data_IF_134691923307
#
_entry.id   IF_134691923307
#
_cell.length_a   1.000
_cell.length_b   1.000
_cell.length_c   1.000
_cell.angle_alpha   90.00
_cell.angle_beta   90.00
_cell.angle_gamma   90.00
#
_symmetry.space_group_name_H-M   'P 1'
#
loop_
_entity.id
_entity.type
_entity.pdbx_description
1 polymer ?
#
# COMPACT_ATOMS: atom_id res chain seq x y z
N UNK A 1 11.42 3.17 -21.82
CA UNK A 1 11.92 3.80 -20.61
C UNK A 1 13.63 3.96 -21.05
N UNK A 2 13.28 5.64 -20.57
CA UNK A 2 15.04 6.17 -20.94
C UNK A 2 15.96 5.49 -19.88
N UNK A 3 17.59 5.50 -20.66
CA UNK A 3 18.17 4.86 -19.92
C UNK A 3 19.09 5.31 -18.79
N UNK A 4 18.48 6.83 -17.87
CA UNK A 4 18.93 7.53 -17.06
C UNK A 4 17.61 6.70 -15.85
N UNK A 5 16.70 6.33 -16.46
CA UNK A 5 15.36 5.32 -15.17
C UNK A 5 15.98 4.10 -14.94
N UNK A 6 16.45 3.30 -15.86
CA UNK A 6 17.39 1.94 -15.74
C UNK A 6 18.44 2.29 -15.09
N UNK A 7 19.11 3.19 -15.02
CA UNK A 7 20.44 3.54 -14.04
C UNK A 7 20.01 4.18 -12.57
N UNK A 8 18.77 4.96 -12.63
CA UNK A 8 18.46 5.41 -10.89
C UNK A 8 18.14 4.02 -10.95
N UNK A 9 16.89 2.98 -11.36
CA UNK A 9 16.61 1.88 -10.87
C UNK A 9 17.63 0.71 -10.23
N UNK A 10 18.45 0.99 -11.13
CA UNK A 10 19.96 -0.08 -10.67
C UNK A 10 20.49 0.02 -9.37
N UNK A 11 21.16 2.19 -9.53
CA UNK A 11 21.56 2.33 -8.35
C UNK A 11 20.74 2.04 -6.45
N UNK A 12 19.57 2.47 -7.15
CA UNK A 12 18.59 2.35 -5.75
C UNK A 12 18.26 0.77 -5.42
N UNK A 13 18.42 -0.43 -6.31
CA UNK A 13 18.44 -1.43 -6.17
C UNK A 13 19.64 -1.55 -5.46
N UNK A 14 20.98 -1.46 -6.04
CA UNK A 14 22.45 -1.48 -5.68
C UNK A 14 22.41 -0.92 -4.17
N UNK A 15 21.88 0.16 -3.33
CA UNK A 15 22.00 0.63 -2.41
C UNK A 15 21.07 -0.13 -1.36
N UNK A 16 19.64 -0.46 -1.83
CA UNK A 16 19.27 -1.94 -0.84
C UNK A 16 19.79 -2.68 -0.47
N UNK A 17 20.19 -3.36 -1.83
CA UNK A 17 21.00 -4.80 -1.50
C UNK A 17 22.21 -4.48 -0.63
N UNK A 18 23.15 -3.22 -0.82
CA UNK A 18 23.70 -2.92 0.82
C UNK A 18 23.07 -2.77 1.68
N UNK A 19 22.44 -2.66 1.97
CA UNK A 19 21.72 -2.49 3.28
C UNK A 19 21.52 -3.58 3.58
N UNK A 20 20.96 -4.59 2.88
CA UNK A 20 20.47 -6.01 3.52
C UNK A 20 21.67 -6.80 3.72
N UNK A 21 23.02 -6.41 2.96
CA UNK A 21 24.06 -7.36 2.94
C UNK A 21 25.01 -7.25 4.62
N UNK A 22 24.66 -5.26 4.52
CA UNK A 22 25.51 -4.83 5.81
C UNK A 22 24.63 -5.22 7.01
N UNK A 23 23.22 -5.10 7.02
CA UNK A 23 22.40 -5.89 7.80
C UNK A 23 22.55 -7.10 8.11
N UNK A 24 22.55 -8.07 7.09
CA UNK A 24 22.89 -9.59 7.57
C UNK A 24 24.24 -9.86 8.12
N UNK A 25 25.47 -8.82 8.02
CA UNK A 25 26.74 -9.18 8.00
C UNK A 25 26.71 -8.37 9.38
N UNK A 26 25.71 -7.53 9.56
CA UNK A 26 25.94 -7.27 11.44
C UNK A 26 25.49 -7.90 12.00
N UNK A 27 24.30 -9.04 12.07
CA UNK A 27 23.68 -10.33 12.78
C UNK A 27 24.17 -12.05 12.36
N UNK A 28 25.25 -12.11 11.69
CA UNK A 28 26.21 -13.08 11.07
C UNK A 28 25.23 -13.93 10.65
N UNK A 29 25.25 -14.08 8.96
CA UNK A 29 24.52 -14.40 8.21
C UNK A 29 24.26 -15.82 8.93
N UNK A 30 25.10 -16.80 8.93
CA UNK A 30 25.08 -18.30 9.25
C UNK A 30 23.85 -18.50 10.47
N UNK A 31 23.63 -17.31 11.74
CA UNK A 31 23.06 -17.33 12.76
C UNK A 31 20.87 -16.94 11.95
N UNK A 32 20.78 -15.99 10.92
CA UNK A 32 20.39 -15.98 9.86
C UNK A 32 19.39 -16.98 9.36
N UNK A 33 20.25 -18.17 8.86
CA UNK A 33 19.92 -19.07 8.17
C UNK A 33 19.74 -20.03 8.92
N UNK A 34 20.45 -20.68 10.43
CA UNK A 34 19.80 -21.37 11.54
C UNK A 34 18.43 -20.94 11.87
N UNK A 35 17.88 -19.33 12.63
CA UNK A 35 16.85 -19.24 12.72
C UNK A 35 16.29 -19.71 11.39
N UNK A 36 15.93 -19.13 10.18
CA UNK A 36 15.17 -19.43 9.21
C UNK A 36 14.92 -21.41 9.02
N UNK A 37 15.91 -22.00 9.09
CA UNK A 37 15.64 -23.65 9.23
C UNK A 37 15.00 -23.96 10.49
N UNK A 38 15.21 -23.55 11.40
CA UNK A 38 14.25 -23.46 12.37
C UNK A 38 12.82 -22.90 12.99
N UNK A 39 11.92 -22.22 11.62
CA UNK A 39 11.28 -21.36 11.58
C UNK A 39 9.74 -22.45 11.23
N UNK A 40 8.95 -21.94 12.19
CA UNK A 40 7.69 -23.06 12.40
C UNK A 40 6.85 -23.02 10.62
N UNK A 41 6.74 -24.37 10.37
CA UNK A 41 6.05 -24.28 8.92
C UNK A 41 4.38 -23.89 9.25
N UNK A 42 3.34 -24.00 9.93
CA UNK A 42 2.49 -23.62 10.64
C UNK A 42 2.41 -21.78 10.87
N UNK A 43 3.15 -21.67 11.56
CA UNK A 43 3.28 -20.17 11.09
C UNK A 43 3.42 -19.37 9.93
N UNK A 44 4.36 -20.18 9.64
CA UNK A 44 4.89 -19.34 7.69
C UNK A 44 3.27 -19.44 6.78
N UNK A 45 2.50 -20.63 7.20
CA UNK A 45 1.61 -20.66 6.19
C UNK A 45 0.58 -19.73 6.38
N UNK A 46 0.21 -19.58 8.00
CA UNK A 46 -0.48 -18.46 8.51
C UNK A 46 -0.12 -16.97 8.28
N UNK A 47 0.75 -16.69 8.57
CA UNK A 47 1.99 -15.21 7.39
C UNK A 47 1.11 -15.26 6.22
N UNK A 48 1.06 -16.47 5.44
CA UNK A 48 1.15 -16.35 3.83
C UNK A 48 -1.19 -15.77 3.48
N UNK A 49 -1.48 -16.45 4.82
CA UNK A 49 -2.77 -15.47 4.88
C UNK A 49 -2.92 -14.20 4.89
N UNK A 50 -2.04 -13.52 5.18
CA UNK A 50 -2.00 -11.79 5.71
C UNK A 50 -2.03 -11.48 4.00
N UNK A 51 -1.45 -11.60 3.28
CA UNK A 51 -1.16 -10.70 1.61
C UNK A 51 -2.69 -11.21 1.09
N UNK A 52 -3.08 -12.44 1.04
CA UNK A 52 -4.10 -12.77 0.87
C UNK A 52 -5.69 -12.16 1.34
N UNK A 53 -5.73 -12.23 2.51
CA UNK A 53 -6.66 -10.89 3.30
C UNK A 53 -6.33 -9.51 3.00
N UNK A 54 -5.23 -9.07 2.74
CA UNK A 54 -5.13 -8.01 2.50
C UNK A 54 -5.41 -7.62 1.02
N UNK A 55 -5.47 -8.36 0.34
CA UNK A 55 -6.31 -8.29 -1.32
C UNK A 55 -7.72 -7.83 -1.28
N UNK A 56 -7.69 -9.71 -0.60
CA UNK A 56 -9.42 -9.42 -0.76
C UNK A 56 -9.90 -8.34 0.22
N UNK A 57 -9.86 -8.01 1.00
CA UNK A 57 -10.35 -6.75 2.07
C UNK A 57 -10.15 -5.67 1.16
N UNK A 58 -9.23 -5.46 0.58
CA UNK A 58 -8.52 -3.95 -0.59
C UNK A 58 -10.00 -3.71 -1.16
N UNK A 59 -10.21 -5.41 -2.37
CA UNK A 59 -10.60 -4.98 -3.19
C UNK A 59 -12.49 -4.73 -2.95
N UNK A 60 -12.54 -5.73 -1.45
CA UNK A 60 -14.16 -5.34 -1.08
C UNK A 60 -14.69 -3.57 -1.00
N UNK A 61 -13.39 -3.27 0.00
CA UNK A 61 -13.42 -1.89 0.25
C UNK A 61 -13.24 -1.12 -1.02
N UNK A 62 -12.56 -0.98 -1.71
CA UNK A 62 -12.25 -0.43 -3.42
C UNK A 62 -13.79 -0.51 -3.87
N UNK A 63 -14.90 -1.48 -3.63
CA UNK A 63 -15.53 -1.78 -4.39
C UNK A 63 -16.72 -0.82 -3.78
N UNK A 64 -16.98 -0.73 -2.28
CA UNK A 64 -18.09 -0.09 -1.29
C UNK A 64 -17.39 1.38 -1.87
N UNK A 65 -16.02 1.82 -1.89
CA UNK A 65 -15.52 3.58 -2.44
C UNK A 65 -15.96 3.96 -3.82
N UNK A 66 -15.50 2.78 -4.90
CA UNK A 66 -16.43 3.27 -6.17
C UNK A 66 -17.82 3.42 -6.59
N UNK A 67 -18.48 2.65 -5.62
CA UNK A 67 -20.14 2.61 -4.88
C UNK A 67 -21.08 2.62 -6.56
N UNK A 68 -21.54 3.20 -6.68
CA UNK A 68 -23.09 3.50 -7.92
C UNK A 68 -22.00 3.97 -8.83
N UNK A 69 -20.60 4.04 -9.23
CA UNK A 69 -19.89 5.42 -10.28
C UNK A 69 -19.69 3.99 -11.07
N UNK A 70 -19.81 2.96 -10.77
CA UNK A 70 -18.63 1.51 -10.98
C UNK A 70 -20.34 0.57 -11.20
N UNK A 71 -21.44 0.44 -11.59
CA UNK A 71 -21.86 -0.53 -12.07
C UNK A 71 -21.71 -1.91 -12.91
N UNK A 72 -20.79 -1.85 -13.80
CA UNK A 72 -20.01 -2.74 -14.90
C UNK A 72 -19.30 -3.73 -13.73
N UNK A 73 -18.22 -2.73 -12.75
CA UNK A 73 -17.39 -3.82 -12.46
C UNK A 73 -17.62 -4.36 -11.16
N UNK A 74 -17.30 -5.89 -11.14
CA UNK A 74 -17.78 -6.73 -10.30
C UNK A 74 -16.94 -6.80 -9.06
N UNK A 75 -17.45 -7.19 -7.83
CA UNK A 75 -16.70 -7.85 -6.40
C UNK A 75 -14.80 -8.64 -6.96
N UNK A 76 -15.35 -9.18 -7.53
CA UNK A 76 -14.25 -10.11 -8.44
C UNK A 76 -13.24 -9.10 -9.36
N UNK A 77 -13.96 -8.48 -10.04
CA UNK A 77 -13.11 -7.56 -11.30
C UNK A 77 -12.27 -6.33 -10.17
N UNK A 78 -12.81 -6.15 -9.33
CA UNK A 78 -12.28 -5.15 -8.59
C UNK A 78 -10.73 -5.98 -7.35
N UNK A 79 -11.06 -7.02 -7.12
CA UNK A 79 -10.16 -7.73 -6.48
C UNK A 79 -8.96 -7.92 -7.49
N UNK A 80 -9.65 -8.53 -8.40
CA UNK A 80 -8.11 -8.79 -9.21
C UNK A 80 -7.71 -7.78 -9.79
N UNK A 81 -8.13 -6.68 -10.18
CA UNK A 81 -7.47 -5.83 -10.61
C UNK A 81 -6.61 -4.92 -8.95
N UNK A 82 -6.97 -5.37 -8.24
CA UNK A 82 -6.33 -4.73 -6.72
C UNK A 82 -4.79 -5.98 -6.68
N UNK A 83 -4.96 -6.93 -6.95
CA UNK A 83 -4.27 -8.19 -6.85
C UNK A 83 -3.13 -7.74 -7.77
N UNK A 84 -3.56 -8.03 -9.32
CA UNK A 84 -2.63 -7.31 -10.03
C UNK A 84 -1.66 -6.21 -9.96
N UNK A 85 -2.37 -5.21 -9.10
CA UNK A 85 -1.98 -3.89 -8.79
C UNK A 85 -0.76 -3.74 -7.86
N UNK A 86 -0.91 -4.70 -7.10
CA UNK A 86 -0.16 -4.74 -5.89
C UNK A 86 0.75 -6.09 -5.99
N UNK A 87 0.86 -7.24 -6.73
CA UNK A 87 1.73 -7.77 -7.26
C UNK A 87 3.24 -7.17 -7.81
N UNK A 88 2.02 -6.10 -8.80
CA UNK A 88 3.17 -5.00 -9.61
C UNK A 88 4.18 -4.36 -8.72
N UNK A 89 3.34 -3.71 -7.75
CA UNK A 89 3.94 -2.73 -6.55
C UNK A 89 4.89 -3.50 -5.45
N UNK A 90 5.22 -4.74 -5.78
CA UNK A 90 5.35 -6.12 -4.74
C UNK A 90 7.23 -6.24 -5.74
N UNK A 91 7.35 -6.03 -6.82
CA UNK A 91 8.78 -5.64 -7.35
C UNK A 91 9.15 -4.83 -8.08
N UNK A 92 8.07 -3.94 -8.56
CA UNK A 92 8.16 -2.29 -9.26
C UNK A 92 8.72 -1.53 -8.45
N UNK A 93 10.03 -0.85 -8.84
CA UNK A 93 9.78 1.22 -7.83
C UNK A 93 8.70 1.87 -8.53
N UNK A 94 8.76 2.65 -7.37
CA UNK A 94 7.71 4.06 -7.73
C UNK A 94 6.24 3.91 -7.75
N UNK A 95 6.03 2.43 -7.31
CA UNK A 95 4.16 1.73 -6.81
C UNK A 95 3.54 2.43 -8.50
N UNK A 96 4.38 1.40 -9.41
CA UNK A 96 3.46 1.40 -10.90
C UNK A 96 2.42 0.95 -10.74
N UNK A 97 2.40 -0.38 -9.97
CA UNK A 97 0.84 -1.06 -9.67
C UNK A 97 -0.26 -0.11 -9.39
N UNK A 98 -0.10 0.77 -8.90
CA UNK A 98 -1.35 2.15 -8.76
C UNK A 98 -1.77 2.37 -10.16
N UNK A 99 -0.76 2.80 -10.51
CA UNK A 99 -1.24 2.93 -12.48
C UNK A 99 -1.37 1.93 -12.85
N UNK A 100 -1.33 0.98 -12.95
CA UNK A 100 -1.81 -0.52 -13.25
C UNK A 100 -3.58 -0.21 -12.85
N UNK A 101 -4.09 -0.24 -11.45
CA UNK A 101 -5.10 -0.26 -10.86
C UNK A 101 -6.27 1.63 -11.66
N UNK A 102 -5.20 2.17 -11.65
CA UNK A 102 -5.78 3.65 -12.18
C UNK A 102 -6.20 2.95 -13.76
N UNK A 103 -5.42 2.59 -14.71
CA UNK A 103 -5.93 2.60 -15.89
C UNK A 103 -6.95 1.11 -16.03
N UNK A 104 -6.46 -0.14 -15.85
CA UNK A 104 -7.55 -1.19 -15.65
C UNK A 104 -9.06 -0.62 -15.56
N UNK A 105 -8.80 0.13 -13.93
CA UNK A 105 -10.23 0.33 -13.53
C UNK A 105 -11.27 1.02 -14.68
N UNK A 106 -10.37 2.21 -14.89
CA UNK A 106 -10.87 3.42 -15.63
C UNK A 106 -11.74 2.66 -16.83
N UNK A 107 -10.99 1.36 -17.76
CA UNK A 107 -11.39 0.89 -18.64
C UNK A 107 -12.40 0.20 -18.36
N UNK A 108 -12.06 -1.09 -17.53
CA UNK A 108 -13.53 -2.04 -16.83
C UNK A 108 -14.47 -1.18 -16.02
N UNK A 109 -14.20 -0.40 -15.76
CA UNK A 109 -15.75 0.65 -15.62
C UNK A 109 -16.53 1.65 -15.93
N UNK A 110 -15.67 2.21 -17.40
CA UNK A 110 -15.71 2.82 -18.12
C UNK A 110 -16.18 4.28 -17.00
N UNK A 111 -15.37 4.90 -16.67
CA UNK A 111 -15.33 6.00 -15.71
C UNK A 111 -14.00 6.70 -15.59
N UNK A 112 -13.67 8.14 -15.67
CA UNK A 112 -12.81 8.55 -15.80
C UNK A 112 -12.00 8.21 -14.91
N UNK A 113 -10.30 8.60 -15.56
CA UNK A 113 -9.38 8.37 -15.02
C UNK A 113 -9.32 9.10 -13.47
N UNK A 114 -9.51 10.57 -13.85
CA UNK A 114 -9.51 11.37 -12.08
C UNK A 114 -10.51 10.88 -11.28
N UNK A 115 -11.82 10.07 -11.35
CA UNK A 115 -12.86 9.24 -10.65
C UNK A 115 -12.25 8.32 -10.22
N UNK A 116 -11.34 7.27 -11.16
CA UNK A 116 -10.87 6.12 -9.94
C UNK A 116 -9.82 7.16 -9.29
N UNK A 117 -8.65 7.82 -9.73
CA UNK A 117 -7.88 8.38 -9.11
C UNK A 117 -8.11 8.75 -7.55
N UNK A 118 -9.32 9.63 -7.81
CA UNK A 118 -9.36 10.07 -6.38
C UNK A 118 -9.75 9.01 -5.32
N UNK A 119 -10.64 7.57 -5.77
CA UNK A 119 -10.85 6.65 -5.26
C UNK A 119 -9.45 6.08 -4.26
N UNK A 120 -8.51 5.89 -5.12
CA UNK A 120 -7.17 5.80 -4.97
C UNK A 120 -6.48 6.53 -3.78
N UNK A 121 -6.26 7.77 -4.29
CA UNK A 121 -6.41 8.78 -2.69
C UNK A 121 -6.90 8.72 -1.94
N UNK A 122 -7.97 8.37 -2.08
CA UNK A 122 -9.10 8.14 -0.47
C UNK A 122 -8.96 6.98 -0.10
N UNK A 123 -7.98 5.97 -0.68
CA UNK A 123 -7.77 4.72 0.32
C UNK A 123 -6.55 5.04 1.09
N UNK A 124 -5.31 5.58 0.38
CA UNK A 124 -4.18 6.22 1.04
C UNK A 124 -4.65 7.20 2.50
N UNK A 125 -5.68 7.87 2.47
CA UNK A 125 -6.27 8.34 3.60
C UNK A 125 -6.48 7.46 4.69
N UNK A 126 -7.37 6.65 4.22
CA UNK A 126 -8.47 5.51 4.93
C UNK A 126 -7.22 4.67 5.78
N UNK A 127 -6.45 4.31 4.69
CA UNK A 127 -4.82 3.65 5.09
C UNK A 127 -4.16 4.58 6.40
N UNK A 128 -3.90 5.23 5.99
CA UNK A 128 -3.61 6.38 7.36
C UNK A 128 -3.87 6.55 8.50
N UNK A 129 -5.09 6.52 9.01
CA UNK A 129 -5.66 6.88 9.64
C UNK A 129 -6.16 5.57 9.93
N UNK A 130 -6.44 4.15 9.89
CA UNK A 130 -6.68 3.16 10.27
C UNK A 130 -4.98 2.49 11.09
N UNK A 131 -4.00 2.80 10.14
CA UNK A 131 -2.40 2.41 11.02
C UNK A 131 -2.54 3.00 12.29
N UNK A 132 -2.99 4.45 12.42
CA UNK A 132 -2.80 5.48 13.42
C UNK A 132 -3.95 4.90 14.74
N UNK A 133 -4.90 4.74 14.16
CA UNK A 133 -5.84 4.12 15.06
C UNK A 133 -5.45 2.68 15.75
N UNK A 134 -4.83 1.67 14.72
CA UNK A 134 -4.24 0.55 15.49
C UNK A 134 -2.76 1.06 16.27
N UNK A 135 -2.05 1.69 15.75
CA UNK A 135 -1.04 2.53 16.74
C UNK A 135 -1.41 2.57 17.79
N UNK A 136 -2.31 4.00 18.24
CA UNK A 136 -2.88 4.38 19.34
C UNK A 136 -3.38 3.16 20.40
N UNK A 137 -4.46 2.30 19.82
CA UNK A 137 -4.86 1.22 20.41
C UNK A 137 -3.48 -0.01 21.28
N UNK A 138 -2.51 -0.13 20.76
CA UNK A 138 -1.50 -1.39 20.36
C UNK A 138 -0.50 -0.45 21.78
N UNK A 139 -0.59 0.92 21.58
CA UNK A 139 0.15 2.07 22.66
C UNK A 139 -0.20 1.94 24.21
N UNK A 140 -1.68 2.34 24.03
CA UNK A 140 -2.39 2.34 25.22
C UNK A 140 -2.41 0.67 25.85
N UNK A 141 -2.62 -0.49 25.02
CA UNK A 141 -2.60 -1.62 25.74
C UNK A 141 -1.23 -2.18 26.27
N UNK A 142 -0.15 -1.79 25.49
CA UNK A 142 1.55 -2.34 25.89
C UNK A 142 1.84 -1.81 26.96
N UNK A 143 0.95 -0.82 27.73
CA UNK A 143 1.54 0.44 28.54
C UNK A 143 2.92 1.07 28.70
N UNK A 144 3.48 1.18 27.25
CA UNK A 144 4.53 1.75 26.64
C UNK A 144 4.70 3.14 26.67
N UNK A 145 3.54 3.48 27.38
CA UNK A 145 3.44 5.23 27.64
C UNK A 145 5.05 5.83 27.88
N UNK A 146 5.96 5.49 28.51
CA UNK A 146 6.99 5.85 28.53
C UNK A 146 8.08 5.80 27.41
N UNK A 147 8.32 4.57 27.20
CA UNK A 147 9.51 4.20 25.98
C UNK A 147 9.84 4.58 24.62
N UNK A 148 8.64 5.18 24.19
CA UNK A 148 8.14 5.68 23.11
C UNK A 148 8.22 7.06 22.54
N UNK A 149 8.26 8.19 23.71
CA UNK A 149 8.06 9.43 23.64
C UNK A 149 8.87 10.22 22.35
N UNK A 150 9.97 9.67 21.60
CA UNK A 150 10.37 10.37 20.57
C UNK A 150 9.22 9.63 19.29
N UNK A 151 9.16 8.68 19.25
CA UNK A 151 8.33 7.81 18.30
C UNK A 151 7.02 8.55 18.29
N UNK A 152 6.27 8.95 19.02
CA UNK A 152 4.87 9.33 19.42
C UNK A 152 4.77 10.80 18.32
N UNK A 153 6.16 11.63 18.82
CA UNK A 153 6.46 12.77 17.58
C UNK A 153 6.43 12.49 16.05
N UNK A 154 6.78 11.67 15.82
CA UNK A 154 6.82 11.14 14.53
C UNK A 154 5.07 10.64 14.02
N UNK A 155 4.59 10.14 14.82
CA UNK A 155 3.47 9.61 14.71
C UNK A 155 2.33 10.20 14.45
N UNK A 156 2.79 11.70 15.81
CA UNK A 156 1.52 12.55 15.55
C UNK A 156 1.97 13.83 14.83
N UNK A 157 2.75 13.70 14.07
CA UNK A 157 3.23 14.80 12.89
C UNK A 157 2.52 14.15 11.86
N UNK A 158 2.45 12.71 11.81
CA UNK A 158 2.38 11.88 10.66
C UNK A 158 0.89 11.81 10.46
N UNK A 159 -0.31 11.34 11.77
CA UNK A 159 -1.25 11.55 11.89
C UNK A 159 -1.84 13.25 11.85
N UNK A 160 -1.45 14.49 11.98
CA UNK A 160 -1.79 15.74 11.57
C UNK A 160 -1.57 16.26 9.87
N UNK A 161 -0.65 15.38 9.48
CA UNK A 161 -0.14 15.92 7.67
C UNK A 161 -1.63 15.16 7.32
N UNK A 162 -1.67 13.79 7.81
CA UNK A 162 -2.86 12.60 7.13
C UNK A 162 -3.94 13.40 7.39
N UNK A 163 -4.14 13.83 8.63
CA UNK A 163 -5.81 14.53 8.49
C UNK A 163 -5.58 15.83 8.02
N UNK A 164 -4.52 16.76 7.52
CA UNK A 164 -5.06 17.82 6.56
C UNK A 164 -4.90 17.39 5.96
N UNK A 165 -4.55 16.24 5.18
CA UNK A 165 -4.68 15.84 3.36
C UNK A 165 -6.28 15.55 3.08
N UNK A 166 -6.67 14.46 4.37
CA UNK A 166 -8.14 14.10 4.69
C UNK A 166 -9.04 15.57 4.53
N UNK A 167 -9.02 16.35 5.46
CA UNK A 167 -9.71 17.40 5.42
C UNK A 167 -9.79 18.15 4.62
N UNK A 168 -8.61 18.53 3.91
CA UNK A 168 -8.87 19.07 2.34
C UNK A 168 -9.27 18.43 1.28
N UNK A 169 -9.04 17.17 1.52
CA UNK A 169 -10.31 16.62 0.46
C UNK A 169 -11.64 17.02 0.61
N UNK A 170 -11.81 16.82 1.76
CA UNK A 170 -13.43 16.35 2.33
C UNK A 170 -13.59 18.28 1.90
N UNK A 171 -13.05 18.89 2.40
CA UNK A 171 -13.09 20.44 1.70
C UNK A 171 -13.48 20.95 0.22
N UNK A 172 -12.47 20.38 -0.21
CA UNK A 172 -12.54 20.31 -1.79
C UNK A 172 -13.76 20.00 -2.68
N UNK A 173 -14.03 18.56 -1.83
CA UNK A 173 -15.92 18.04 -2.03
C UNK A 173 -16.45 18.49 -1.72
N UNK A 174 -16.60 19.12 -0.36
CA UNK A 174 -17.87 20.15 0.03
C UNK A 174 -18.50 21.18 -1.04
N UNK A 175 -16.84 21.75 -1.54
CA UNK A 175 -17.06 23.28 -2.11
C UNK A 175 -16.74 23.06 -3.91
N UNK A 176 -17.35 22.26 -3.80
CA UNK A 176 -16.65 21.80 -5.34
C UNK A 176 -16.60 22.78 -6.39
N UNK A 177 -17.78 23.55 -6.34
CA UNK A 177 -17.68 24.96 -7.33
C UNK A 177 -15.90 25.81 -7.19
N UNK A 178 -16.23 26.55 -5.41
CA UNK A 178 -14.98 26.62 -5.49
C UNK A 178 -13.64 26.27 -5.55
N UNK A 179 -13.71 24.96 -5.58
CA UNK A 179 -12.14 24.20 -5.83
C UNK A 179 -12.28 24.20 -7.48
N UNK A 180 -13.11 23.99 -8.86
CA UNK A 180 -12.89 23.89 -10.19
C UNK A 180 -12.97 25.44 -10.43
N UNK A 181 -13.66 26.43 -9.95
CA UNK A 181 -12.80 27.94 -9.96
C UNK A 181 -11.51 28.09 -9.78
N UNK A 182 -10.81 27.54 -8.55
CA UNK A 182 -9.59 27.90 -8.31
C UNK A 182 -8.62 26.79 -9.09
N UNK A 183 -9.14 25.47 -9.71
CA UNK A 183 -8.10 24.85 -10.47
C UNK A 183 -7.96 25.61 -11.80
N UNK A 184 -8.99 26.21 -12.32
CA UNK A 184 -9.06 26.68 -13.91
C UNK A 184 -8.27 28.08 -13.14
N UNK A 185 -8.49 28.75 -12.47
CA UNK A 185 -7.27 29.75 -12.53
C UNK A 185 -5.99 29.20 -12.38
N UNK A 186 -5.69 28.43 -11.40
CA UNK A 186 -4.72 27.67 -11.06
C UNK A 186 -3.55 27.65 -12.59
N UNK A 187 -4.34 26.71 -13.49
CA UNK A 187 -4.21 26.15 -14.71
C UNK A 187 -4.19 27.32 -15.51
N UNK A 188 -4.58 28.91 -15.54
CA UNK A 188 -4.85 29.20 -16.78
C UNK A 188 -3.54 30.26 -17.21
N UNK A 189 -2.76 29.92 -16.80
CA UNK A 189 -1.34 30.11 -17.46
C UNK A 189 -0.62 28.76 -18.25
N UNK A 190 -1.52 27.92 -18.02
CA UNK A 190 -1.00 26.37 -18.94
C UNK A 190 -1.37 26.62 -20.27
N UNK A 191 -1.05 25.18 -21.54
CA UNK A 191 -1.30 25.61 -22.75
C UNK A 191 -2.42 24.86 -22.66
N UNK A 192 -3.52 25.78 -23.29
CA UNK A 192 -5.06 25.16 -23.26
C UNK A 192 -5.44 24.01 -23.07
N UNK A 193 -4.50 22.77 -23.88
CA UNK A 193 -4.85 21.63 -23.97
C UNK A 193 -4.45 21.04 -22.55
N UNK A 194 -3.59 21.67 -21.63
CA UNK A 194 -3.26 20.95 -20.66
C UNK A 194 -4.05 21.69 -19.45
N UNK A 195 -4.50 22.75 -19.97
CA UNK A 195 -5.62 23.22 -18.61
C UNK A 195 -6.87 22.62 -18.82
N UNK A 196 -7.45 21.91 -19.89
CA UNK A 196 -8.69 21.97 -19.93
C UNK A 196 -8.77 20.60 -19.63
N UNK A 197 -7.10 19.59 -19.50
CA UNK A 197 -7.40 17.93 -19.10
C UNK A 197 -6.99 18.34 -17.81
N UNK A 198 -6.68 19.39 -17.05
CA UNK A 198 -6.45 19.06 -15.41
C UNK A 198 -7.93 19.48 -15.27
N UNK A 199 -8.57 20.77 -15.63
CA UNK A 199 -10.18 21.08 -15.57
C UNK A 199 -11.12 19.60 -15.35
N UNK A 200 -10.84 18.91 -16.63
CA UNK A 200 -11.31 17.77 -17.01
C UNK A 200 -11.22 16.13 -15.58
N UNK A 201 -9.57 16.24 -15.42
CA UNK A 201 -9.23 15.38 -14.71
C UNK A 201 -9.80 15.55 -13.25
N UNK A 202 -9.55 16.89 -12.89
CA UNK A 202 -10.45 17.46 -11.30
C UNK A 202 -11.95 17.45 -11.38
N UNK A 203 -12.40 17.54 -12.02
CA UNK A 203 -14.19 17.30 -11.88
C UNK A 203 -14.24 16.16 -12.02
N UNK A 204 -13.71 15.00 -12.64
CA UNK A 204 -14.12 13.46 -12.57
C UNK A 204 -13.33 13.13 -11.20
N UNK A 205 -12.44 13.70 -10.30
CA UNK A 205 -12.07 13.40 -9.66
C UNK A 205 -13.06 13.60 -8.12
N UNK A 206 -13.32 15.28 -8.07
CA UNK A 206 -14.88 14.88 -7.17
C UNK A 206 -15.55 14.49 -7.74
N UNK A 207 -16.10 13.98 -8.65
CA UNK A 207 -17.33 13.10 -9.01
C UNK A 207 -17.17 11.87 -8.18
N UNK A 208 -15.85 11.07 -8.16
CA UNK A 208 -15.36 10.14 -7.77
C UNK A 208 -15.41 10.06 -5.89
N UNK A 209 -15.12 11.07 -5.35
CA UNK A 209 -15.17 11.34 -4.09
C UNK A 209 -17.02 11.68 -3.77
N UNK A 210 -17.95 12.39 -4.32
CA UNK A 210 -19.35 12.36 -4.25
C UNK A 210 -19.70 11.16 -4.07
N UNK A 211 -19.09 9.93 -4.16
CA UNK A 211 -19.84 8.66 -3.66
C UNK A 211 -20.26 8.42 -2.07
N UNK A 212 -19.58 9.06 -1.49
CA UNK A 212 -18.58 9.16 -0.27
C UNK A 212 -19.65 10.20 1.04
N UNK A 213 -20.41 10.97 -0.23
CA UNK A 213 -21.28 11.61 0.65
C UNK A 213 -22.18 10.65 1.34
N UNK A 214 -22.84 9.63 1.42
CA UNK A 214 -23.26 8.54 2.07
C UNK A 214 -22.53 8.41 2.92
N UNK A 215 -22.73 8.55 4.91
CA UNK A 215 -21.72 8.44 5.69
C UNK A 215 -22.17 6.76 6.11
N UNK A 216 -22.73 6.13 5.80
CA UNK A 216 -23.01 5.06 5.69
C UNK A 216 -21.87 3.94 5.00
N UNK A 217 -21.34 4.60 3.72
CA UNK A 217 -20.57 4.49 2.97
C UNK A 217 -19.10 4.29 3.46
N UNK A 218 -18.95 5.56 3.75
CA UNK A 218 -17.74 5.76 4.84
C UNK A 218 -17.32 5.36 5.78
N UNK A 219 -18.43 4.74 6.87
CA UNK A 219 -17.96 4.37 7.88
C UNK A 219 -17.98 3.02 7.34
N UNK A 220 -18.31 1.89 6.16
CA UNK A 220 -17.73 0.78 5.68
C UNK A 220 -16.69 0.91 5.44
N UNK A 221 -16.39 1.63 4.60
CA UNK A 221 -15.03 1.80 4.32
C UNK A 221 -13.92 1.88 4.95
N UNK A 222 -14.53 2.42 6.66
CA UNK A 222 -13.40 3.37 7.35
C UNK A 222 -13.22 1.51 8.54
N UNK A 223 -14.42 0.90 8.59
CA UNK A 223 -14.30 -0.24 9.39
C UNK A 223 -13.45 -1.49 7.95
N UNK A 224 -13.74 -1.61 6.77
CA UNK A 224 -12.85 -2.18 6.40
C UNK A 224 -10.77 -1.74 6.00
N UNK A 225 -10.95 -0.80 6.26
CA UNK A 225 -9.76 -0.03 6.42
C UNK A 225 -8.82 -0.32 7.37
N UNK A 226 -9.43 -0.26 8.69
CA UNK A 226 -9.26 -1.45 9.76
C UNK A 226 -9.01 -2.70 9.74
N UNK A 227 -10.06 -2.92 9.13
CA UNK A 227 -9.81 -4.90 8.52
C UNK A 227 -8.73 -4.80 7.69
N UNK A 228 -8.16 -4.15 6.71
CA UNK A 228 -7.12 -4.66 5.83
C UNK A 228 -5.89 -4.85 6.56
N UNK A 229 -5.85 -3.77 7.46
CA UNK A 229 -4.31 -3.28 7.99
C UNK A 229 -4.38 -4.32 8.92
N UNK A 230 -5.30 -5.19 9.79
CA UNK A 230 -5.04 -5.85 11.01
C UNK A 230 -4.90 -7.52 10.12
N UNK A 231 -5.66 -7.51 9.03
CA UNK A 231 -5.02 -9.06 8.16
C UNK A 231 -3.59 -8.54 7.95
N UNK A 232 -3.19 -7.76 7.26
CA UNK A 232 -1.68 -7.34 7.03
C UNK A 232 -0.48 -7.21 8.57
N UNK A 233 -1.04 -6.56 9.66
CA UNK A 233 -0.73 -7.02 10.67
C UNK A 233 -0.60 -8.30 11.44
N UNK A 234 -1.49 -9.16 10.89
CA UNK A 234 -1.79 -10.41 11.58
C UNK A 234 -0.87 -11.25 10.77
N UNK A 235 -0.65 -11.07 9.65
CA UNK A 235 0.06 -11.51 8.69
C UNK A 235 1.67 -11.39 9.16
N UNK A 236 2.08 -10.58 9.98
CA UNK A 236 3.17 -9.71 10.15
C UNK A 236 3.50 -10.80 11.34
N UNK A 237 2.63 -10.27 12.11
CA UNK A 237 2.89 -11.18 13.45
C UNK A 237 3.10 -12.82 13.24
N UNK A 238 2.59 -13.21 12.19
CA UNK A 238 2.62 -15.16 12.03
C UNK A 238 3.69 -15.10 11.53
N UNK A 239 4.69 -14.37 10.82
CA UNK A 239 5.91 -14.50 10.26
C UNK A 239 6.44 -14.29 11.47
N UNK A 240 6.47 -13.17 12.31
CA UNK A 240 7.50 -13.30 13.45
C UNK A 240 7.23 -14.41 14.59
N UNK A 241 6.20 -14.73 14.66
CA UNK A 241 5.80 -15.89 15.38
C UNK A 241 6.44 -17.01 14.81
N UNK A 242 6.56 -17.36 14.10
CA UNK A 242 7.56 -18.54 13.25
C UNK A 242 8.84 -18.32 13.87
N UNK A 243 9.85 -17.95 14.13
CA UNK A 243 10.88 -17.65 14.72
C UNK A 243 11.23 -17.69 16.22
N UNK A 244 9.84 -17.44 17.14
CA UNK A 244 9.71 -17.17 18.46
C UNK A 244 10.37 -16.12 19.22
N UNK A 245 10.39 -14.80 18.67
CA UNK A 245 11.10 -13.55 18.92
C UNK A 245 10.21 -13.42 20.14
N UNK A 246 11.09 -12.65 21.24
CA UNK A 246 10.25 -12.40 22.58
C UNK A 246 9.57 -10.64 22.51
N UNK A 247 8.30 -10.63 22.05
CA UNK A 247 7.61 -9.23 22.54
C UNK A 247 6.03 -9.96 22.75
N UNK A 248 5.55 -8.79 23.92
CA UNK A 248 4.29 -9.40 24.15
C UNK A 248 3.52 -8.89 22.60
N UNK A 249 2.61 -9.34 22.71
CA UNK A 249 1.48 -9.41 21.21
C UNK A 249 1.59 -7.61 21.31
N UNK A 250 0.95 -6.90 22.28
CA UNK A 250 0.25 -5.53 21.74
C UNK A 250 1.85 -4.85 21.57
N UNK A 251 3.28 -5.21 22.02
CA UNK A 251 4.08 -4.67 21.27
C UNK A 251 4.81 -4.61 20.01
N UNK A 252 4.13 -5.95 19.69
CA UNK A 252 4.57 -6.64 18.54
C UNK A 252 3.40 -5.91 17.47
N UNK A 253 2.12 -5.59 18.10
CA UNK A 253 1.50 -5.12 16.98
C UNK A 253 1.54 -3.63 16.87
N UNK A 254 2.14 -2.35 17.84
CA UNK A 254 2.50 -1.46 17.76
C UNK A 254 3.74 -1.11 16.88
N UNK A 255 4.91 -2.34 17.17
CA UNK A 255 5.63 -2.42 16.50
C UNK A 255 5.33 -2.81 14.67
N UNK A 256 4.65 -3.45 14.63
CA UNK A 256 4.11 -3.78 13.84
C UNK A 256 3.47 -2.46 12.65
N UNK A 257 2.57 -1.96 13.16
CA UNK A 257 1.78 -0.65 12.83
C UNK A 257 2.77 0.65 12.25
N UNK A 258 3.81 1.22 12.93
CA UNK A 258 4.77 1.98 12.57
C UNK A 258 5.63 1.71 11.44
N UNK A 259 5.88 0.19 11.80
CA UNK A 259 6.61 -0.29 10.72
C UNK A 259 6.20 -0.40 9.09
N UNK A 260 4.82 -0.41 9.32
CA UNK A 260 3.90 -0.60 8.29
C UNK A 260 4.02 1.21 7.70
N UNK A 261 3.65 2.12 8.41
CA UNK A 261 3.76 3.45 8.51
C UNK A 261 4.86 3.86 7.67
N UNK A 262 6.33 3.38 7.95
CA UNK A 262 7.66 4.07 7.73
C UNK A 262 7.38 3.18 6.26
N UNK A 263 7.00 2.34 5.46
CA UNK A 263 7.18 1.67 4.52
C UNK A 263 6.39 2.73 3.72
N UNK A 264 6.19 4.03 3.73
CA UNK A 264 5.80 4.71 2.69
C UNK A 264 7.00 5.96 2.00
N UNK A 265 8.17 5.28 3.07
CA UNK A 265 9.36 5.95 2.31
C UNK A 265 10.17 5.23 1.73
N UNK A 266 9.90 3.81 1.74
CA UNK A 266 10.51 2.61 0.87
C UNK A 266 10.40 3.66 -0.68
N UNK A 267 11.82 3.44 -1.06
CA UNK A 267 11.97 3.94 -2.41
C UNK A 267 12.61 2.97 -3.23
N UNK A 268 13.25 2.03 -3.28
CA UNK A 268 13.84 0.86 -3.81
C UNK A 268 12.82 -0.20 -4.24
N UNK A 269 13.69 -0.72 -5.78
CA UNK A 269 12.48 -1.46 -6.28
C UNK A 269 11.97 -3.10 -5.43
N UNK A 270 10.62 -3.33 -5.15
CA UNK A 270 10.51 -4.21 -4.79
C UNK A 270 10.69 -3.94 -2.75
N UNK A 271 11.12 -2.67 -2.29
CA UNK A 271 11.75 -2.51 -1.10
C UNK A 271 12.69 -3.12 -0.86
N UNK A 272 13.49 -3.61 -1.80
CA UNK A 272 14.44 -4.59 -1.13
C UNK A 272 15.51 -4.03 -0.29
N UNK A 273 16.02 -4.59 1.13
CA UNK A 273 16.79 -3.69 1.90
C UNK A 273 16.10 -2.73 2.89
N UNK A 274 15.33 -1.61 2.11
CA UNK A 274 14.62 -0.21 3.04
C UNK A 274 13.86 -1.67 3.97
N UNK A 275 12.64 -2.41 3.57
CA UNK A 275 12.32 -3.49 3.95
C UNK A 275 12.80 -3.89 5.24
N UNK A 276 13.72 -4.61 5.47
CA UNK A 276 14.32 -5.50 5.91
C UNK A 276 15.42 -4.49 7.24
N UNK A 277 15.98 -3.35 6.84
CA UNK A 277 16.40 -2.09 7.45
C UNK A 277 15.62 -1.68 8.17
N UNK A 278 14.74 -1.19 7.77
CA UNK A 278 12.97 -0.88 8.48
C UNK A 278 12.29 -1.49 9.77
N UNK A 279 12.08 -2.58 9.26
CA UNK A 279 11.96 -4.13 9.76
C UNK A 279 12.12 -4.13 11.32
N UNK A 280 14.36 -4.19 10.87
CA UNK A 280 15.45 -4.01 11.90
C UNK A 280 15.04 -3.53 13.14
N UNK A 281 15.09 -2.11 12.51
CA UNK A 281 15.16 -0.73 13.59
C UNK A 281 14.38 -0.65 14.16
N UNK A 282 12.95 -0.79 13.91
CA UNK A 282 11.49 -0.72 14.36
C UNK A 282 11.57 -1.48 15.42
N UNK A 283 11.54 -3.03 15.14
CA UNK A 283 11.41 -4.42 16.04
C UNK A 283 12.69 -4.24 17.19
N UNK A 284 13.74 -3.90 17.07
CA UNK A 284 14.69 -4.14 17.61
C UNK A 284 14.77 -2.06 18.86
N UNK A 285 14.19 -1.53 18.09
CA UNK A 285 14.10 0.07 19.51
C UNK A 285 12.72 -0.52 20.27
N UNK A 286 11.89 -1.36 19.96
CA UNK A 286 11.01 -1.72 20.67
C UNK A 286 11.21 -3.27 21.74
N UNK A 287 12.69 -3.45 21.26
CA UNK A 287 13.57 -4.21 22.41
C UNK A 287 13.02 -5.61 21.89
N UNK A 288 12.83 -6.20 20.61
CA UNK A 288 12.97 -7.32 20.50
C UNK A 288 14.27 -7.94 20.03
N UNK A 289 14.47 -9.18 20.10
CA UNK A 289 15.78 -10.13 20.50
C UNK A 289 15.60 -11.60 20.46
N UNK A 290 16.19 -12.34 19.55
CA UNK A 290 17.82 -11.94 19.29
C UNK A 290 17.64 -11.60 18.19
N UNK A 291 18.77 -10.48 18.16
CA UNK A 291 18.50 -9.72 16.64
C UNK A 291 19.03 -10.94 15.30
N UNK A 292 19.71 -11.49 15.43
CA UNK A 292 19.54 -12.76 14.18
C UNK A 292 18.46 -13.09 13.86
N UNK A 293 17.31 -13.22 14.83
CA UNK A 293 15.87 -13.98 14.55
C UNK A 293 15.01 -12.78 14.04
N UNK A 294 15.00 -11.48 14.64
CA UNK A 294 14.43 -10.28 13.95
C UNK A 294 15.19 -9.69 12.35
N UNK A 295 16.32 -10.27 12.05
CA UNK A 295 17.07 -10.21 10.75
C UNK A 295 16.14 -11.15 10.07
N UNK A 296 15.74 -12.12 10.76
CA UNK A 296 15.30 -13.44 10.08
C UNK A 296 13.78 -13.14 9.43
N UNK A 297 13.24 -12.94 10.40
CA UNK A 297 11.80 -12.33 10.36
C UNK A 297 11.78 -11.29 9.44
N UNK A 298 12.58 -10.08 9.26
CA UNK A 298 12.16 -9.70 8.24
C UNK A 298 12.49 -9.77 6.86
N UNK A 299 13.18 -11.04 6.57
CA UNK A 299 14.10 -11.35 5.19
C UNK A 299 12.57 -12.07 5.24
N UNK A 300 11.99 -13.30 6.04
CA UNK A 300 10.69 -13.99 5.79
C UNK A 300 9.26 -13.37 5.46
N UNK A 301 9.07 -12.50 6.34
CA UNK A 301 7.88 -11.51 6.53
C UNK A 301 8.19 -10.79 4.94
N UNK A 302 9.36 -10.67 4.14
CA UNK A 302 8.86 -9.96 3.02
C UNK A 302 9.03 -10.75 1.82
N UNK A 303 9.81 -11.71 1.91
CA UNK A 303 9.60 -12.76 0.56
C UNK A 303 8.59 -13.53 1.07
N UNK A 304 7.89 -14.27 2.04
CA UNK A 304 6.30 -14.01 2.11
C UNK A 304 5.19 -12.89 1.55
N UNK A 305 5.51 -11.81 2.08
CA UNK A 305 4.86 -10.66 1.47
C UNK A 305 4.55 -10.89 0.09
N UNK A 306 5.89 -10.52 -0.47
CA UNK A 306 5.98 -10.64 -2.28
C UNK A 306 5.55 -11.88 -2.39
N UNK A 307 5.62 -13.25 -2.32
CA UNK A 307 5.23 -14.41 -2.52
C UNK A 307 3.56 -14.38 -2.93
N UNK A 308 2.87 -14.53 -1.67
CA UNK A 308 1.49 -14.16 -1.30
C UNK A 308 0.76 -12.85 -2.46
N UNK A 309 1.52 -11.90 -2.27
CA UNK A 309 0.86 -10.87 -3.45
C UNK A 309 1.23 -10.91 -5.05
N UNK A 310 2.21 -11.92 -5.30
CA UNK A 310 2.51 -12.67 -7.15
C UNK A 310 1.44 -13.65 -7.06
N UNK A 311 0.97 -14.44 -6.04
CA UNK A 311 -0.16 -15.25 -6.03
C UNK A 311 -1.38 -14.55 -6.36
N UNK A 312 -1.55 -13.72 -5.64
CA UNK A 312 -2.84 -13.00 -5.81
C UNK A 312 -2.32 -12.41 -6.71
N UNK A 313 -1.71 -11.59 -7.56
CA UNK A 313 -1.66 -11.09 -9.08
C UNK A 313 -2.00 -12.02 -10.09
N UNK A 314 -1.67 -13.14 -9.75
CA UNK A 314 -1.62 -14.32 -10.93
C UNK A 314 -2.56 -14.80 -11.04
N UNK A 315 -3.49 -15.11 -9.66
CA UNK A 315 -5.13 -15.69 -9.70
C UNK A 315 -5.78 -14.53 -10.19
N UNK A 316 -5.66 -13.03 -10.00
CA UNK A 316 -6.57 -11.67 -10.41
C UNK A 316 -6.09 -12.08 -11.94
N UNK A 317 -4.72 -12.02 -12.57
CA UNK A 317 -4.69 -11.97 -14.06
C UNK A 317 -5.02 -13.39 -14.93
N UNK A 318 -5.72 -14.53 -14.07
CA UNK A 318 -6.22 -15.94 -14.54
C UNK A 318 -8.14 -14.65 -14.68
N UNK A 319 -8.16 -14.60 -13.96
CA UNK A 319 -9.66 -14.40 -13.59
C UNK A 319 -10.02 -12.85 -14.68
N UNK A 320 -9.34 -12.07 -15.06
CA UNK A 320 -9.75 -11.20 -15.54
C UNK A 320 -9.41 -11.57 -17.35
N UNK A 321 -8.53 -12.65 -17.48
CA UNK A 321 -8.15 -13.47 -18.75
C UNK A 321 -9.79 -14.18 -19.29
N UNK A 322 -10.43 -15.39 -17.73
CA UNK A 322 -11.47 -16.10 -17.85
C UNK A 322 -12.44 -15.35 -18.40
N UNK A 323 -13.02 -13.69 -17.73
CA UNK A 323 -13.94 -13.17 -17.99
C UNK A 323 -13.90 -12.11 -19.32
N UNK A 324 -13.30 -12.63 -20.32
CA UNK A 324 -12.68 -11.83 -21.24
C UNK A 324 -12.79 -10.34 -21.10
N UNK A 325 -12.15 -9.92 -19.77
CA UNK A 325 -12.05 -8.41 -19.39
C UNK A 325 -10.68 -8.45 -19.48
N UNK A 326 -10.28 -7.39 -20.46
CA UNK A 326 -8.87 -6.94 -20.71
C UNK A 326 -7.54 -7.28 -20.69
N UNK A 327 -7.04 -7.55 -21.62
CA UNK A 327 -5.68 -7.67 -22.36
C UNK A 327 -4.75 -6.84 -20.91
N UNK A 328 -4.30 -7.68 -19.81
CA UNK A 328 -3.51 -6.65 -19.31
C UNK A 328 -2.08 -6.28 -19.40
N UNK A 329 -1.74 -6.76 -20.53
CA UNK A 329 -0.32 -6.58 -21.28
C UNK A 329 -0.52 -5.30 -22.86
N UNK A 330 -2.20 -5.40 -22.92
CA UNK A 330 -2.43 -4.48 -23.98
C UNK A 330 -2.16 -2.77 -23.32
N UNK A 331 -1.47 -2.58 -22.03
CA UNK A 331 -0.53 -1.44 -21.81
C UNK A 331 0.38 -0.78 -22.78
N UNK A 332 0.84 -2.36 -23.12
CA UNK A 332 2.15 -1.78 -24.14
C UNK A 332 1.71 -1.16 -25.77
N UNK A 333 0.47 -1.34 -26.31
CA UNK A 333 -0.06 -0.53 -27.49
C UNK A 333 -0.68 1.32 -27.05
N UNK A 334 -0.86 1.28 -25.96
CA UNK A 334 -1.46 2.29 -25.84
C UNK A 334 -0.19 3.50 -25.23
N UNK A 335 1.15 3.03 -24.71
CA UNK A 335 2.06 3.94 -24.18
C UNK A 335 2.80 3.84 -25.58
N UNK A 336 2.64 2.99 -26.49
CA UNK A 336 3.82 3.09 -27.61
C UNK A 336 2.86 3.97 -28.98
N UNK A 337 1.60 4.36 -28.80
CA UNK A 337 1.17 5.75 -29.92
C UNK A 337 0.95 5.14 -30.85
N UNK A 338 0.70 3.66 -31.26
CA UNK A 338 0.27 2.80 -32.40
C UNK A 338 -1.04 2.74 -33.19
N UNK A 339 -2.23 3.52 -32.06
CA UNK A 339 -3.40 4.10 -32.76
C UNK A 339 -3.16 5.32 -33.65
N UNK A 340 -2.48 5.23 -35.00
CA UNK A 340 -2.29 6.43 -35.74
C UNK A 340 -3.72 5.48 -37.06
N UNK A 341 -4.36 6.35 -37.06
CA UNK A 341 -5.56 7.09 -38.19
C UNK A 341 -6.37 7.31 -37.68
#
# INVERSE_FOLDING_TARGET
MTRTRLLQGGLLLGLGLLVLLGLLQAVSPGRVIDALERASPLWIALGLLGPVGFVLLRGWRWRVILGASSPHATLGDVTAITGVGFAVNAVAAFKLGDLVRLGAMSRRARIGIGEVGATIVLERVLDVLALIVIAVAAAVASGSGGRGSQLWGGVIAFALVSAGIGAAGAIMVSREEWTLRHLTRLVAGLTPRLGSAAVEIGGSALRGLRSLRSGGRLAIAAGLSLAVWLASVAGLYAFYRALSPQLSPATLLLAAALFTLSQAISVTPGSVGTFEGLYFLVFTAFGARPHAQVAAAAVLSHAGGIAGLLACGAAGSLWLRLRGAVDPVGLKRSLVGEDGV
#
